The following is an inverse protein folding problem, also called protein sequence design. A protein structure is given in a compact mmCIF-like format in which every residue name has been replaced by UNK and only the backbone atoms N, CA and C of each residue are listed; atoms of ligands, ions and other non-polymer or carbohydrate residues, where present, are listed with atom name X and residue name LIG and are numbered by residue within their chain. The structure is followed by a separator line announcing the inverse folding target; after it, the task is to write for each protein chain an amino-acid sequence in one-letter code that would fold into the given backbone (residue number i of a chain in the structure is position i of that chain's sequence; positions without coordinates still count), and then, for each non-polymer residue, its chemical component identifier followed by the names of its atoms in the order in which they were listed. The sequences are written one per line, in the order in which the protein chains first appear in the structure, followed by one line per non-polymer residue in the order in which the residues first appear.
data_IF_464927057488
#
_entry.id   IF_464927057488
#
_cell.length_a   1.000
_cell.length_b   1.000
_cell.length_c   1.000
_cell.angle_alpha   90.00
_cell.angle_beta   90.00
_cell.angle_gamma   90.00
#
_symmetry.space_group_name_H-M   'P 1'
#
loop_
_entity.id
_entity.type
_entity.pdbx_description
1 polymer ?
#
# COMPACT_ATOMS: atom_id res chain seq x y z
N UNK A 1 9.18 -28.41 0.85
CA UNK A 1 10.83 -28.09 0.74
C UNK A 1 11.40 -28.15 -0.77
N UNK A 2 11.21 -26.71 -1.24
CA UNK A 2 11.92 -26.68 -2.69
C UNK A 2 13.23 -26.53 -2.83
N UNK A 3 14.02 -27.46 -3.49
CA UNK A 3 15.50 -27.61 -3.49
C UNK A 3 15.89 -26.62 -4.14
N UNK A 4 16.23 -25.25 -3.67
CA UNK A 4 16.81 -24.27 -4.42
C UNK A 4 18.38 -24.63 -5.18
N UNK A 5 18.06 -25.00 -6.65
CA UNK A 5 19.28 -24.97 -7.74
C UNK A 5 20.55 -23.89 -7.77
N UNK A 6 20.77 -23.92 -6.59
CA UNK A 6 22.22 -22.46 -7.06
C UNK A 6 22.58 -22.66 -8.37
N UNK A 7 22.71 -23.85 -9.00
CA UNK A 7 22.85 -23.81 -10.16
C UNK A 7 22.52 -22.46 -11.20
N UNK A 8 21.49 -22.08 -11.18
CA UNK A 8 20.58 -21.21 -11.77
C UNK A 8 21.44 -19.59 -12.11
N UNK A 9 22.07 -19.38 -10.56
CA UNK A 9 23.14 -18.27 -10.80
C UNK A 9 24.36 -18.86 -11.79
N UNK A 10 24.78 -19.63 -12.10
CA UNK A 10 25.61 -19.62 -12.94
C UNK A 10 25.70 -19.69 -14.21
N UNK A 11 24.41 -19.27 -14.61
CA UNK A 11 23.47 -18.90 -16.21
C UNK A 11 24.85 -18.02 -17.08
N UNK A 12 25.36 -18.22 -18.08
CA UNK A 12 26.60 -17.14 -18.71
C UNK A 12 25.87 -15.83 -19.30
N UNK A 13 26.31 -15.17 -18.52
CA UNK A 13 26.13 -13.55 -19.10
C UNK A 13 26.30 -12.01 -18.47
N UNK A 14 26.69 -12.47 -17.27
CA UNK A 14 27.29 -11.28 -15.91
C UNK A 14 28.49 -11.60 -15.83
N UNK A 15 29.44 -10.57 -15.94
CA UNK A 15 31.12 -10.65 -15.78
C UNK A 15 31.22 -11.16 -14.79
N UNK A 16 30.46 -11.25 -13.70
CA UNK A 16 30.68 -11.77 -12.11
C UNK A 16 31.76 -13.11 -12.27
N UNK A 17 32.07 -14.39 -13.15
CA UNK A 17 32.79 -15.00 -13.00
C UNK A 17 34.35 -14.61 -13.32
N UNK A 18 34.02 -13.48 -13.96
CA UNK A 18 35.51 -12.95 -14.60
C UNK A 18 36.32 -12.20 -13.47
N UNK A 19 35.19 -11.39 -12.59
CA UNK A 19 35.80 -10.85 -11.62
C UNK A 19 36.13 -11.08 -10.32
N UNK A 20 35.41 -12.61 -10.23
CA UNK A 20 35.90 -13.48 -9.21
C UNK A 20 37.01 -14.22 -9.11
N UNK A 21 37.22 -14.92 -10.62
CA UNK A 21 38.05 -15.20 -11.15
C UNK A 21 39.60 -14.31 -10.97
N UNK A 22 39.27 -12.97 -11.31
CA UNK A 22 40.03 -11.79 -10.73
C UNK A 22 40.10 -11.50 -9.19
N UNK A 23 39.49 -11.83 -8.48
CA UNK A 23 39.95 -11.77 -7.11
C UNK A 23 40.39 -12.97 -6.78
N UNK A 24 40.76 -14.28 -7.20
CA UNK A 24 40.98 -15.27 -6.34
C UNK A 24 42.76 -15.17 -7.04
N UNK A 25 42.62 -14.51 -8.23
CA UNK A 25 44.19 -14.30 -8.99
C UNK A 25 44.76 -13.40 -8.00
N UNK A 26 44.29 -12.37 -7.55
CA UNK A 26 44.51 -11.03 -6.82
C UNK A 26 44.72 -11.32 -5.38
N UNK A 27 44.31 -12.29 -5.01
CA UNK A 27 44.75 -12.96 -3.18
C UNK A 27 46.01 -13.84 -3.52
N UNK A 28 45.51 -14.45 -4.65
CA UNK A 28 47.43 -15.54 -5.31
C UNK A 28 48.80 -14.97 -4.92
N UNK A 29 48.37 -13.32 -6.03
CA UNK A 29 49.44 -12.82 -6.26
C UNK A 29 50.00 -11.97 -4.50
N UNK A 30 49.12 -11.67 -4.17
CA UNK A 30 49.44 -10.77 -2.64
C UNK A 30 50.03 -11.44 -2.15
N UNK A 31 49.29 -12.92 -1.94
CA UNK A 31 49.99 -14.10 -1.30
C UNK A 31 51.52 -14.57 -1.25
N UNK A 32 51.60 -14.66 -2.66
CA UNK A 32 53.31 -15.08 -3.57
C UNK A 32 54.06 -13.81 -3.11
N UNK A 33 53.57 -12.44 -3.07
CA UNK A 33 54.38 -11.38 -2.69
C UNK A 33 54.68 -11.22 -1.24
N UNK A 34 53.93 -11.74 -0.69
CA UNK A 34 54.36 -11.74 1.00
C UNK A 34 55.44 -13.00 1.12
N UNK A 35 55.11 -14.35 0.50
CA UNK A 35 56.24 -14.94 0.25
C UNK A 35 57.61 -14.95 0.35
N UNK A 36 58.00 -13.73 -1.12
CA UNK A 36 58.81 -13.12 -1.35
C UNK A 36 59.44 -12.71 -0.64
N UNK A 37 58.61 -11.36 -0.24
CA UNK A 37 59.22 -10.99 1.34
C UNK A 37 59.89 -11.64 2.66
N UNK A 38 58.99 -12.44 2.99
CA UNK A 38 59.58 -13.07 3.95
C UNK A 38 61.04 -14.10 4.01
N UNK A 39 60.92 -14.66 2.20
CA UNK A 39 62.11 -15.37 1.70
C UNK A 39 63.29 -13.94 2.00
N UNK A 40 63.27 -12.93 1.62
CA UNK A 40 63.97 -11.79 1.72
C UNK A 40 64.58 -11.56 2.96
N UNK A 41 63.79 -11.58 3.83
CA UNK A 41 64.01 -11.01 5.63
C UNK A 41 64.75 -11.98 6.51
N UNK A 42 64.04 -13.42 6.01
CA UNK A 42 64.16 -14.56 6.99
C UNK A 42 64.96 -15.78 6.38
N UNK A 43 65.02 -15.81 5.59
CA UNK A 43 64.67 -17.16 4.69
C UNK A 43 64.67 -18.76 4.99
N UNK A 44 63.52 -18.72 6.15
CA UNK A 44 63.11 -19.75 6.81
C UNK A 44 62.37 -20.36 6.24
N UNK A 45 61.65 -19.77 4.35
CA UNK A 45 60.72 -19.77 4.02
C UNK A 45 61.29 -20.04 2.35
N UNK A 46 61.45 -20.86 1.90
CA UNK A 46 62.13 -20.82 0.75
C UNK A 46 61.24 -20.44 -0.59
N UNK A 47 61.38 -19.68 -1.76
CA UNK A 47 60.46 -19.66 -2.77
C UNK A 47 60.87 -20.70 -3.70
N UNK A 48 60.15 -21.92 -4.28
CA UNK A 48 60.52 -22.85 -5.35
C UNK A 48 61.51 -22.21 -6.16
N UNK A 49 62.61 -22.44 -7.19
CA UNK A 49 63.25 -22.28 -8.17
C UNK A 49 62.96 -22.11 -9.07
N UNK A 50 61.70 -22.18 -9.75
CA UNK A 50 60.60 -22.35 -10.81
C UNK A 50 60.30 -21.09 -10.81
N UNK A 51 59.71 -20.97 -9.77
CA UNK A 51 59.03 -19.06 -9.13
C UNK A 51 59.90 -18.60 -9.32
N UNK A 52 61.12 -18.42 -8.77
CA UNK A 52 62.25 -17.19 -8.94
C UNK A 52 62.39 -17.00 -9.94
N UNK A 53 62.69 -18.00 -11.05
CA UNK A 53 62.75 -17.43 -12.41
C UNK A 53 61.79 -16.97 -13.16
N UNK A 54 60.94 -17.33 -13.01
CA UNK A 54 59.49 -17.11 -13.76
C UNK A 54 59.06 -15.15 -13.59
N UNK A 55 59.94 -14.90 -12.60
CA UNK A 55 59.98 -13.20 -11.75
C UNK A 55 61.24 -12.87 -11.87
N UNK A 56 61.99 -13.11 -12.95
CA UNK A 56 63.69 -12.98 -12.25
C UNK A 56 64.12 -11.36 -12.81
N UNK A 57 63.09 -10.35 -12.50
CA UNK A 57 63.27 -8.91 -12.39
C UNK A 57 63.86 -8.20 -11.46
N UNK A 58 65.35 -8.30 -11.01
CA UNK A 58 65.15 -7.10 -9.73
C UNK A 58 65.36 -7.99 -8.21
N UNK A 59 65.41 -7.11 -7.13
CA UNK A 59 65.99 -8.02 -6.23
C UNK A 59 64.85 -8.58 -5.53
N UNK A 60 64.85 -9.30 -4.72
CA UNK A 60 63.24 -10.13 -4.07
C UNK A 60 62.74 -9.80 -3.13
N UNK A 61 63.05 -8.68 -2.39
CA UNK A 61 62.18 -7.50 -1.60
C UNK A 61 61.45 -6.74 -2.70
N UNK A 62 61.58 -6.20 -3.57
CA UNK A 62 61.44 -5.38 -4.39
C UNK A 62 59.84 -6.20 -5.20
N UNK A 63 60.18 -7.35 -5.57
CA UNK A 63 59.31 -8.29 -6.56
C UNK A 63 58.11 -8.58 -4.83
N UNK A 64 58.43 -9.13 -4.22
CA UNK A 64 57.40 -8.67 -3.39
C UNK A 64 56.54 -8.20 -2.67
N UNK A 65 57.48 -6.32 -2.82
CA UNK A 65 56.46 -5.32 -2.74
C UNK A 65 55.31 -5.41 -3.79
N UNK A 66 56.10 -5.39 -4.79
CA UNK A 66 55.10 -5.37 -6.53
C UNK A 66 54.24 -5.87 -6.77
N UNK A 67 54.30 -7.40 -6.00
CA UNK A 67 53.67 -8.54 -6.53
C UNK A 67 52.60 -8.06 -5.37
N UNK A 68 52.84 -7.61 -3.97
CA UNK A 68 51.40 -7.22 -3.13
C UNK A 68 50.63 -6.43 -3.36
N UNK A 69 51.75 -4.85 -3.81
CA UNK A 69 50.56 -4.13 -4.35
C UNK A 69 49.79 -4.08 -5.50
N UNK A 70 50.40 -5.33 -6.17
CA UNK A 70 49.43 -5.30 -7.92
C UNK A 70 48.63 -6.59 -7.19
N UNK A 71 48.39 -7.52 -6.83
CA UNK A 71 47.39 -8.53 -6.33
C UNK A 71 46.78 -7.81 -5.28
N UNK A 72 46.84 -7.03 -4.20
CA UNK A 72 46.10 -6.12 -3.36
C UNK A 72 44.90 -5.34 -4.05
N UNK A 73 45.53 -4.05 -5.11
CA UNK A 73 44.90 -3.51 -6.28
C UNK A 73 43.78 -4.56 -7.01
N UNK A 74 44.20 -5.59 -7.07
CA UNK A 74 43.44 -6.39 -8.25
C UNK A 74 42.51 -7.18 -7.60
N UNK A 75 42.81 -7.37 -5.73
CA UNK A 75 41.28 -7.94 -5.41
C UNK A 75 40.40 -7.11 -4.81
N UNK A 76 41.17 -5.40 -4.48
CA UNK A 76 40.60 -4.38 -4.00
C UNK A 76 39.09 -3.94 -5.27
N UNK A 77 39.85 -3.93 -6.47
CA UNK A 77 39.01 -3.44 -8.01
C UNK A 77 38.12 -4.73 -7.94
N UNK A 78 38.32 -5.83 -7.78
CA UNK A 78 37.42 -7.02 -7.87
C UNK A 78 35.86 -6.99 -6.98
N UNK A 79 36.70 -6.83 -5.59
CA UNK A 79 35.39 -6.72 -4.33
C UNK A 79 34.68 -5.54 -4.56
N UNK A 80 35.17 -4.15 -4.95
CA UNK A 80 34.24 -3.27 -5.25
C UNK A 80 33.41 -3.31 -6.61
N UNK A 81 33.74 -3.73 -7.56
CA UNK A 81 32.86 -4.25 -9.10
C UNK A 81 32.08 -5.10 -8.31
N UNK A 82 32.04 -6.36 -7.56
CA UNK A 82 31.49 -7.06 -7.28
C UNK A 82 30.13 -6.18 -6.37
N UNK A 83 30.56 -5.57 -5.40
CA UNK A 83 29.65 -4.65 -4.58
C UNK A 83 28.85 -3.56 -5.36
N UNK A 84 29.25 -3.26 -6.12
CA UNK A 84 28.45 -2.51 -7.16
C UNK A 84 27.30 -3.16 -8.38
N UNK A 85 27.67 -4.54 -8.39
CA UNK A 85 26.87 -5.36 -9.38
C UNK A 85 25.84 -5.82 -8.39
N UNK A 86 26.14 -6.27 -7.06
CA UNK A 86 25.21 -6.40 -6.21
C UNK A 86 23.81 -5.70 -5.80
N UNK A 87 24.63 -4.05 -5.79
CA UNK A 87 24.28 -3.07 -5.30
C UNK A 87 23.20 -3.37 -6.19
N UNK A 88 23.57 -2.64 -7.58
CA UNK A 88 22.72 -2.82 -8.72
C UNK A 88 21.12 -3.49 -8.99
N UNK A 89 21.95 -4.99 -8.52
CA UNK A 89 20.65 -5.91 -8.96
C UNK A 89 19.76 -5.94 -7.21
N UNK A 90 19.97 -5.66 -6.53
CA UNK A 90 19.33 -5.17 -5.28
C UNK A 90 18.61 -3.85 -5.03
N UNK A 91 18.90 -2.96 -5.65
CA UNK A 91 18.56 -1.66 -5.77
C UNK A 91 17.47 -1.20 -6.51
N UNK A 92 16.24 -0.90 -6.16
CA UNK A 92 15.28 -0.43 -7.14
C UNK A 92 16.03 0.57 -8.29
N UNK A 93 15.41 0.78 -8.91
CA UNK A 93 15.88 1.66 -10.31
C UNK A 93 15.64 3.27 -10.26
N UNK A 94 15.47 3.77 -8.60
CA UNK A 94 15.33 4.66 -7.79
C UNK A 94 15.90 5.20 -6.46
N UNK A 95 16.54 4.35 -5.95
CA UNK A 95 17.99 4.48 -4.95
C UNK A 95 18.71 5.85 -5.00
N UNK A 96 18.35 6.98 -4.15
CA UNK A 96 19.36 7.74 -4.38
C UNK A 96 21.04 7.46 -3.25
N UNK A 97 21.82 7.67 -3.79
CA UNK A 97 23.05 6.97 -3.65
C UNK A 97 23.73 6.85 -1.96
N UNK A 98 22.81 6.29 -1.24
CA UNK A 98 23.25 6.60 0.28
C UNK A 98 22.35 5.75 0.98
N UNK A 99 22.36 4.89 0.57
CA UNK A 99 21.16 3.45 1.49
C UNK A 99 22.64 2.81 1.89
N UNK A 100 23.00 2.50 3.42
CA UNK A 100 23.85 1.34 4.05
C UNK A 100 22.96 -0.13 3.38
N UNK A 101 23.78 -1.48 3.49
CA UNK A 101 23.56 -2.53 3.38
C UNK A 101 22.71 -2.66 4.53
N UNK A 102 23.12 -2.04 5.89
CA UNK A 102 22.57 -2.56 7.04
C UNK A 102 20.97 -2.20 6.85
N UNK A 103 20.50 -0.84 6.14
CA UNK A 103 19.01 -0.44 6.02
C UNK A 103 18.35 -1.08 5.13
N UNK A 104 18.88 -1.65 4.13
CA UNK A 104 18.32 -2.94 3.33
C UNK A 104 17.85 -4.05 3.79
N UNK A 105 18.57 -4.59 4.89
CA UNK A 105 17.98 -6.02 5.73
C UNK A 105 17.26 -5.55 6.84
N UNK A 106 17.39 -3.93 7.48
CA UNK A 106 16.53 -3.70 8.24
C UNK A 106 15.17 -3.70 7.71
N UNK A 107 14.99 -3.21 6.69
CA UNK A 107 13.72 -3.43 5.84
C UNK A 107 13.21 -4.62 5.64
N UNK A 108 14.29 -5.13 4.76
CA UNK A 108 13.46 -6.63 5.08
C UNK A 108 13.22 -7.75 6.03
N UNK A 109 13.84 -7.40 7.17
CA UNK A 109 13.54 -7.86 8.62
C UNK A 109 12.29 -7.26 9.08
N UNK A 110 11.93 -6.00 9.07
CA UNK A 110 10.60 -5.39 9.01
C UNK A 110 9.95 -5.43 8.27
N UNK A 111 10.00 -6.48 7.06
CA UNK A 111 8.70 -7.05 6.62
C UNK A 111 8.30 -8.00 6.66
N UNK A 112 9.42 -8.99 7.29
CA UNK A 112 9.23 -10.55 7.42
C UNK A 112 8.81 -10.34 9.18
N UNK A 113 8.81 -9.51 9.99
CA UNK A 113 8.81 -9.59 11.55
C UNK A 113 6.90 -8.55 12.06
N UNK A 114 7.28 -7.82 11.07
CA UNK A 114 5.85 -6.81 11.37
C UNK A 114 4.51 -7.22 10.92
N UNK A 115 3.34 -6.69 11.75
CA UNK A 115 2.42 -7.27 11.80
C UNK A 115 1.41 -6.68 10.61
N UNK A 116 0.83 -7.03 9.70
CA UNK A 116 0.44 -7.01 8.33
C UNK A 116 -0.91 -6.38 8.11
N UNK A 117 -0.72 -5.18 7.59
CA UNK A 117 -2.35 -4.65 7.63
C UNK A 117 -2.51 -4.19 6.08
N UNK A 118 -3.58 -4.77 5.58
CA UNK A 118 -4.39 -4.67 4.49
C UNK A 118 -5.37 -3.01 4.52
N UNK A 119 -5.54 -2.05 3.80
CA UNK A 119 -5.70 -1.42 3.96
C UNK A 119 -6.13 -0.96 2.14
N UNK A 120 -7.74 -1.04 2.02
CA UNK A 120 -8.66 -0.71 0.92
C UNK A 120 -9.40 0.71 1.20
N UNK A 121 -9.05 1.34 0.08
CA UNK A 121 -10.09 2.35 -0.27
C UNK A 121 -9.26 3.59 -1.25
N UNK A 122 -9.72 4.50 -1.53
CA UNK A 122 -9.21 5.59 -2.34
C UNK A 122 -9.16 7.25 -1.60
N UNK A 123 -8.59 8.04 -2.86
CA UNK A 123 -9.03 9.11 -2.50
C UNK A 123 -7.75 9.68 -1.05
N UNK A 124 -8.26 11.63 -1.00
CA UNK A 124 -7.22 11.93 0.39
C UNK A 124 -7.90 11.55 1.73
N UNK A 125 -8.56 10.55 2.05
CA UNK A 125 -9.04 10.44 3.18
C UNK A 125 -8.01 8.65 4.04
N UNK A 126 -7.62 8.53 2.72
CA UNK A 126 -6.71 7.32 3.55
C UNK A 126 -5.06 7.24 3.81
N UNK A 127 -5.09 8.87 3.59
CA UNK A 127 -3.70 9.03 3.65
C UNK A 127 -3.57 9.24 5.33
N UNK A 128 -4.52 10.04 6.18
CA UNK A 128 -4.39 9.84 7.22
C UNK A 128 -4.48 8.63 7.90
N UNK A 129 -4.90 8.03 7.20
CA UNK A 129 -4.97 5.91 7.87
C UNK A 129 -3.93 5.52 7.75
N UNK A 130 -2.94 5.66 6.20
CA UNK A 130 -2.19 4.87 5.97
C UNK A 130 -0.79 5.95 7.21
N UNK A 131 -0.30 7.22 7.44
CA UNK A 131 0.09 7.97 8.18
C UNK A 131 -0.08 7.28 9.59
N UNK A 132 -1.41 6.91 10.48
CA UNK A 132 -1.46 6.36 11.18
C UNK A 132 -0.53 4.98 11.98
N UNK A 133 -0.45 3.92 10.94
CA UNK A 133 -0.40 3.21 10.70
C UNK A 133 1.79 2.99 10.76
N UNK A 134 2.21 4.16 9.94
CA UNK A 134 3.72 4.33 9.81
C UNK A 134 4.56 4.87 10.83
N UNK A 135 3.44 5.69 11.70
CA UNK A 135 3.94 6.44 12.62
C UNK A 135 3.68 5.47 14.26
N UNK A 136 3.68 4.03 13.94
CA UNK A 136 3.14 3.04 15.08
C UNK A 136 4.62 3.11 15.53
N UNK A 137 4.48 2.40 16.73
CA UNK A 137 6.15 2.12 17.31
C UNK A 137 6.68 0.90 17.02
N UNK A 138 5.27 -0.37 17.12
CA UNK A 138 5.60 -1.11 16.58
C UNK A 138 6.02 -1.17 15.19
N UNK A 139 6.72 -2.56 14.33
CA UNK A 139 6.58 -2.36 13.36
C UNK A 139 5.33 -3.10 12.31
N UNK A 140 4.67 -2.06 11.46
CA UNK A 140 3.75 -2.51 11.09
C UNK A 140 4.05 -2.30 9.16
N UNK A 141 3.39 -3.95 8.60
CA UNK A 141 3.77 -3.74 7.31
C UNK A 141 2.35 -3.37 6.42
N UNK A 142 2.43 -2.41 5.76
CA UNK A 142 1.11 -1.71 5.59
C UNK A 142 0.99 -1.99 4.29
N UNK A 143 -0.10 -3.28 3.08
CA UNK A 143 -0.21 -2.83 1.80
C UNK A 143 -1.80 -2.09 1.31
N UNK A 144 -1.52 -1.15 0.44
CA UNK A 144 -2.67 -0.27 0.30
C UNK A 144 -3.36 -0.89 -0.99
N UNK A 145 -4.39 -1.25 -1.36
CA UNK A 145 -5.41 -1.49 -2.32
C UNK A 145 -6.08 -0.43 -2.55
N UNK A 146 -5.60 0.54 -3.68
CA UNK A 146 -6.56 1.34 -4.58
C UNK A 146 -7.45 0.97 -5.20
N UNK A 147 -8.86 1.46 -5.25
CA UNK A 147 -9.74 1.53 -6.22
C UNK A 147 -9.45 2.19 -7.49
N UNK A 148 -9.59 1.26 -8.81
CA UNK A 148 -9.36 1.22 -10.02
C UNK A 148 -9.64 2.55 -10.88
N UNK A 149 -9.59 3.62 -10.24
CA UNK A 149 -10.29 5.00 -10.88
C UNK A 149 -9.52 6.15 -10.66
N UNK A 150 -8.23 6.21 -9.65
CA UNK A 150 -8.22 7.90 -9.36
C UNK A 150 -6.91 7.63 -9.86
N UNK A 151 -6.27 8.41 -10.19
CA UNK A 151 -5.38 8.65 -11.13
C UNK A 151 -3.45 9.13 -10.57
N UNK A 152 -2.40 8.85 -10.59
CA UNK A 152 -0.82 8.64 -10.24
C UNK A 152 -1.11 9.27 -9.23
N UNK A 153 -1.13 10.64 -8.79
CA UNK A 153 -1.61 11.43 -7.50
C UNK A 153 -1.54 10.80 -6.19
N UNK A 154 -2.83 10.05 -5.84
CA UNK A 154 -2.54 9.40 -4.73
C UNK A 154 -1.46 8.25 -4.69
N UNK A 155 -1.13 7.37 -5.85
CA UNK A 155 0.06 6.34 -6.09
C UNK A 155 2.06 7.56 -6.18
N UNK A 156 1.07 8.70 -6.48
CA UNK A 156 2.96 9.54 -6.13
C UNK A 156 2.56 9.94 -4.58
N UNK A 157 1.84 10.34 -4.39
CA UNK A 157 1.58 10.88 -2.39
C UNK A 157 2.17 9.41 -2.05
N UNK A 158 1.22 8.45 -1.66
CA UNK A 158 1.90 6.86 -1.44
C UNK A 158 3.21 6.40 -1.26
N UNK A 159 3.75 6.86 -2.53
CA UNK A 159 5.01 6.53 -3.30
C UNK A 159 6.17 7.14 -2.38
N UNK A 160 6.09 8.67 -3.12
CA UNK A 160 6.86 9.75 -2.90
C UNK A 160 7.14 10.51 -1.46
N UNK A 161 6.26 10.49 -0.97
CA UNK A 161 5.99 10.97 0.59
C UNK A 161 5.48 10.34 1.64
N UNK A 162 4.88 9.62 1.90
CA UNK A 162 5.00 7.68 2.34
C UNK A 162 5.69 6.87 2.86
N UNK A 163 6.64 6.94 1.27
CA UNK A 163 7.37 5.91 1.14
C UNK A 163 7.52 4.52 0.86
N UNK A 164 5.85 3.96 0.74
CA UNK A 164 5.55 2.79 0.14
C UNK A 164 6.35 2.32 -0.93
N UNK A 165 6.55 1.07 -1.21
CA UNK A 165 7.27 0.38 -2.11
C UNK A 165 6.05 -0.16 -3.31
N UNK A 166 6.33 -0.13 -4.24
CA UNK A 166 5.61 -0.66 -5.51
C UNK A 166 4.02 -1.88 -5.21
N UNK A 167 5.38 -2.88 -4.20
CA UNK A 167 4.31 -4.20 -4.13
C UNK A 167 3.44 -3.63 -2.76
N UNK A 168 3.56 -2.64 -1.87
CA UNK A 168 2.39 -2.45 -1.25
C UNK A 168 1.47 -1.16 -1.51
N UNK A 169 1.67 -0.68 -2.78
CA UNK A 169 0.52 -0.20 -3.56
C UNK A 169 0.04 -0.71 -4.60
N UNK A 170 -1.11 -1.58 -4.39
CA UNK A 170 -1.44 -2.82 -5.53
C UNK A 170 -2.98 -2.02 -5.94
N UNK A 171 -3.31 -2.47 -7.01
CA UNK A 171 -5.01 -2.24 -7.66
C UNK A 171 -5.60 -3.62 -7.48
N UNK A 172 -6.53 -3.71 -7.56
CA UNK A 172 -7.34 -4.64 -7.07
C UNK A 172 -7.59 -5.38 -8.77
N UNK A 173 -7.57 -4.86 -9.59
CA UNK A 173 -6.70 -5.30 -11.19
C UNK A 173 -5.66 -5.10 -11.66
N UNK A 174 -5.51 -5.50 -13.05
CA UNK A 174 -4.00 -5.09 -13.54
C UNK A 174 -4.64 -4.70 -14.94
N UNK A 175 -5.95 -4.97 -15.08
CA UNK A 175 -7.48 -4.67 -16.49
C UNK A 175 -7.68 -3.37 -16.55
N UNK A 176 -7.75 -3.09 -17.64
CA UNK A 176 -8.68 -1.67 -17.78
C UNK A 176 -10.13 -2.11 -17.92
N UNK A 177 -10.36 -1.72 -16.45
CA UNK A 177 -11.81 -1.79 -16.12
C UNK A 177 -13.05 -0.29 -16.54
N UNK A 178 -14.04 -0.63 -16.61
CA UNK A 178 -15.24 -0.06 -16.53
C UNK A 178 -16.19 -0.10 -15.00
N UNK A 179 -16.00 0.63 -14.48
CA UNK A 179 -16.83 0.95 -13.44
C UNK A 179 -18.19 1.10 -13.27
N UNK A 180 -19.50 0.07 -13.31
CA UNK A 180 -20.79 0.43 -13.13
C UNK A 180 -21.64 0.48 -12.32
N UNK A 181 -22.76 1.33 -11.97
CA UNK A 181 -23.53 1.26 -11.14
C UNK A 181 -25.14 0.99 -12.27
N UNK A 182 -25.84 0.12 -11.47
CA UNK A 182 -27.36 -0.12 -12.15
C UNK A 182 -28.35 0.87 -11.25
N UNK A 183 -29.28 1.36 -11.25
CA UNK A 183 -30.34 2.28 -10.91
C UNK A 183 -30.85 1.30 -10.68
N UNK A 184 -32.34 1.29 -9.98
CA UNK A 184 -33.57 0.56 -8.85
C UNK A 184 -34.80 0.36 -10.33
N UNK A 185 -34.56 1.36 -11.17
CA UNK A 185 -35.23 1.11 -12.49
C UNK A 185 -34.31 0.39 -13.71
N UNK A 186 -33.32 -0.20 -13.94
CA UNK A 186 -32.29 -0.62 -14.41
C UNK A 186 -31.52 0.03 -15.28
N UNK A 187 -31.30 1.38 -14.75
CA UNK A 187 -30.79 2.47 -16.12
C UNK A 187 -29.00 2.09 -15.38
N UNK A 188 -28.18 2.22 -16.28
CA UNK A 188 -26.65 2.16 -16.12
C UNK A 188 -26.13 2.95 -16.35
N UNK A 189 -24.80 3.76 -15.14
CA UNK A 189 -24.28 4.45 -15.13
C UNK A 189 -22.94 4.09 -15.42
N UNK A 190 -22.00 4.39 -16.50
CA UNK A 190 -20.65 4.12 -16.68
C UNK A 190 -19.46 5.12 -16.15
N UNK A 191 -18.77 4.65 -15.48
CA UNK A 191 -17.56 5.61 -14.78
C UNK A 191 -17.76 6.45 -13.33
N UNK A 192 -17.07 6.32 -12.77
CA UNK A 192 -16.86 7.46 -11.17
C UNK A 192 -17.73 8.48 -11.44
N UNK A 193 -17.59 9.86 -12.92
CA UNK A 193 -18.01 10.64 -12.73
C UNK A 193 -19.61 10.69 -12.99
N UNK A 194 -20.18 9.85 -13.64
CA UNK A 194 -21.55 9.44 -14.20
C UNK A 194 -22.09 9.37 -12.77
N UNK A 195 -21.26 8.46 -12.21
CA UNK A 195 -21.70 7.96 -10.29
C UNK A 195 -22.02 9.17 -9.58
N UNK A 196 -20.92 9.92 -9.86
CA UNK A 196 -20.57 10.88 -8.59
C UNK A 196 -21.54 11.98 -8.80
N UNK A 197 -21.90 12.19 -10.19
CA UNK A 197 -23.04 13.70 -10.81
C UNK A 197 -24.61 12.88 -10.63
N UNK A 198 -24.86 11.30 -10.29
CA UNK A 198 -25.84 10.89 -10.09
C UNK A 198 -26.77 11.32 -8.26
N UNK A 199 -27.80 11.32 -8.31
CA UNK A 199 -28.34 12.05 -6.88
C UNK A 199 -29.10 10.73 -6.62
N UNK A 200 -28.73 9.80 -5.73
CA UNK A 200 -29.43 8.69 -4.70
C UNK A 200 -30.70 8.98 -4.45
N UNK A 201 -31.27 10.45 -4.32
CA UNK A 201 -32.51 10.59 -3.73
C UNK A 201 -33.39 10.67 -5.05
N UNK A 202 -33.07 10.74 -5.84
CA UNK A 202 -34.10 10.47 -7.28
C UNK A 202 -34.31 9.06 -7.31
N UNK A 203 -33.08 8.09 -7.94
CA UNK A 203 -33.34 7.11 -8.20
C UNK A 203 -32.15 5.68 -7.20
N UNK A 204 -32.03 5.05 -6.21
CA UNK A 204 -31.41 4.31 -5.40
C UNK A 204 -30.54 3.74 -6.68
N UNK A 205 -29.17 3.72 -6.17
CA UNK A 205 -28.60 2.66 -6.70
C UNK A 205 -28.71 0.91 -6.60
N UNK A 206 -28.87 0.19 -7.24
CA UNK A 206 -29.28 -1.43 -6.39
C UNK A 206 -28.06 -2.00 -6.53
N UNK A 207 -26.92 -1.97 -7.55
CA UNK A 207 -25.84 -2.85 -7.19
C UNK A 207 -24.77 -2.15 -8.23
N UNK A 208 -23.21 -1.79 -7.84
CA UNK A 208 -22.31 -1.75 -8.22
C UNK A 208 -20.98 -2.87 -8.69
N UNK A 209 -20.39 -2.29 -9.90
CA UNK A 209 -19.54 -3.51 -10.17
C UNK A 209 -18.18 -3.19 -11.66
N UNK A 210 -17.40 -3.83 -11.53
CA UNK A 210 -16.39 -3.54 -12.32
C UNK A 210 -16.76 -4.67 -13.40
N UNK A 211 -16.86 -4.16 -14.69
CA UNK A 211 -16.61 -5.00 -15.81
C UNK A 211 -16.01 -4.52 -16.93
N UNK A 212 -15.11 -5.70 -17.28
CA UNK A 212 -14.06 -5.38 -18.79
C UNK A 212 -14.93 -4.42 -19.50
N UNK A 213 -13.77 -3.57 -20.62
CA UNK A 213 -14.35 -2.74 -21.37
C UNK A 213 -15.21 -3.47 -22.70
N UNK A 214 -16.75 -3.13 -22.41
CA UNK A 214 -17.67 -4.39 -23.18
C UNK A 214 -17.06 -3.45 -24.97
N UNK A 215 -17.02 -2.77 -25.22
CA UNK A 215 -16.26 -2.11 -26.77
C UNK A 215 -14.88 -2.47 -27.13
N UNK A 216 -14.55 -3.34 -26.76
CA UNK A 216 -13.20 -4.05 -26.84
C UNK A 216 -13.78 -5.74 -27.06
N UNK A 217 -15.23 -5.90 -26.62
CA UNK A 217 -15.22 -7.41 -26.72
C UNK A 217 -16.30 -7.58 -27.46
N UNK A 218 -16.67 -7.16 -28.31
CA UNK A 218 -17.85 -7.30 -29.47
C UNK A 218 -19.35 -7.24 -29.08
N UNK A 219 -19.59 -7.39 -27.53
CA UNK A 219 -20.74 -7.57 -26.70
C UNK A 219 -21.87 -6.22 -27.29
N UNK A 220 -21.13 -5.34 -27.51
CA UNK A 220 -22.01 -4.40 -27.82
C UNK A 220 -22.71 -4.57 -29.57
N UNK A 221 -22.31 -4.90 -30.08
CA UNK A 221 -22.72 -5.32 -31.57
C UNK A 221 -23.81 -6.70 -31.55
N UNK A 222 -23.57 -7.77 -30.49
CA UNK A 222 -24.25 -8.96 -29.89
C UNK A 222 -25.63 -8.97 -29.33
N UNK A 223 -25.27 -7.72 -28.33
CA UNK A 223 -26.56 -6.97 -27.95
C UNK A 223 -27.59 -6.09 -28.29
N UNK A 224 -27.02 -5.79 -30.02
CA UNK A 224 -27.64 -5.01 -30.69
C UNK A 224 -28.08 -3.80 -29.91
N UNK A 225 -26.95 -3.34 -29.17
CA UNK A 225 -26.91 -1.67 -28.34
C UNK A 225 -28.12 -1.47 -26.70
N UNK A 226 -28.55 -3.48 -26.41
CA UNK A 226 -29.07 -3.33 -25.54
C UNK A 226 -28.39 -4.08 -24.40
N UNK A 227 -28.23 -3.60 -23.77
CA UNK A 227 -26.74 -3.34 -22.41
C UNK A 227 -27.67 -3.71 -21.10
N UNK A 228 -27.67 -4.86 -20.67
CA UNK A 228 -28.40 -4.59 -18.88
C UNK A 228 -26.96 -5.23 -18.37
N UNK A 229 -27.34 -5.24 -16.90
CA UNK A 229 -26.51 -4.89 -15.94
C UNK A 229 -25.77 -6.71 -15.74
N UNK A 230 -26.66 -7.68 -16.35
CA UNK A 230 -26.35 -8.90 -15.75
C UNK A 230 -25.65 -9.21 -17.05
N UNK A 231 -25.80 -8.84 -18.16
CA UNK A 231 -25.06 -8.81 -19.57
C UNK A 231 -23.36 -8.78 -18.84
N UNK A 232 -23.30 -7.60 -18.44
CA UNK A 232 -22.21 -6.86 -17.83
C UNK A 232 -21.43 -7.57 -17.08
N UNK A 233 -22.40 -7.99 -15.79
CA UNK A 233 -21.68 -8.54 -14.87
C UNK A 233 -21.11 -9.93 -14.89
N UNK A 234 -21.42 -10.57 -16.58
CA UNK A 234 -20.47 -11.79 -17.13
C UNK A 234 -19.13 -11.97 -17.02
N UNK A 235 -18.77 -10.20 -17.41
CA UNK A 235 -17.55 -9.80 -17.39
C UNK A 235 -16.38 -9.50 -16.69
N UNK A 236 -16.58 -9.68 -15.53
CA UNK A 236 -15.68 -9.51 -14.04
C UNK A 236 -14.08 -9.31 -14.95
N UNK A 237 -13.78 -8.47 -13.89
CA UNK A 237 -12.38 -8.32 -14.10
C UNK A 237 -11.41 -9.56 -13.41
N UNK A 238 -10.20 -10.05 -14.01
CA UNK A 238 -9.59 -10.74 -13.42
C UNK A 238 -8.26 -9.78 -12.12
N UNK A 239 -8.87 -10.22 -10.78
CA UNK A 239 -8.26 -9.68 -9.42
C UNK A 239 -6.87 -10.26 -9.75
N UNK A 240 -5.90 -8.80 -9.18
CA UNK A 240 -4.53 -9.09 -8.62
C UNK A 240 -4.34 -9.98 -7.57
N UNK A 241 -3.39 -10.72 -7.99
CA UNK A 241 -2.91 -12.03 -7.21
C UNK A 241 -2.91 -11.43 -5.93
N UNK A 242 -1.85 -10.02 -6.09
CA UNK A 242 -0.94 -9.97 -4.86
C UNK A 242 -2.00 -9.33 -3.86
N UNK A 243 -2.95 -8.36 -4.16
CA UNK A 243 -3.93 -7.74 -3.49
C UNK A 243 -5.00 -8.78 -3.03
N UNK A 244 -5.12 -10.26 -3.41
CA UNK A 244 -6.26 -10.89 -2.79
C UNK A 244 -4.85 -11.99 -1.80
N UNK A 245 -3.83 -12.26 -1.95
CA UNK A 245 -2.74 -12.21 -1.07
C UNK A 245 -2.39 -11.15 0.27
N UNK A 246 -2.75 -10.30 0.03
CA UNK A 246 -1.95 -9.22 0.63
C UNK A 246 -3.65 -8.95 1.92
N UNK A 247 -4.86 -9.00 1.71
CA UNK A 247 -6.24 -9.26 2.31
C UNK A 247 -5.63 -10.95 3.00
N UNK A 248 -5.34 -12.28 2.55
CA UNK A 248 -5.60 -13.04 2.92
C UNK A 248 -4.34 -13.34 4.30
N UNK A 249 -3.13 -12.55 4.40
CA UNK A 249 -2.40 -12.71 4.90
C UNK A 249 -1.90 -11.74 6.01
N UNK A 250 -3.17 -10.94 6.00
CA UNK A 250 -3.17 -9.52 7.07
C UNK A 250 -4.01 -10.13 7.84
N UNK A 251 -3.33 -9.33 9.33
CA UNK A 251 -3.96 -9.15 10.63
C UNK A 251 -5.31 -8.44 10.69
N UNK A 252 -5.56 -7.59 10.10
CA UNK A 252 -6.19 -6.42 9.88
C UNK A 252 -6.13 -5.55 8.81
N UNK A 253 -7.85 -5.90 8.48
CA UNK A 253 -8.59 -5.58 7.11
C UNK A 253 -9.15 -4.18 7.63
N UNK A 254 -8.59 -2.72 7.08
CA UNK A 254 -9.21 -1.13 7.11
C UNK A 254 -9.92 -0.82 6.27
N UNK A 255 -11.13 -0.19 6.18
CA UNK A 255 -11.65 -0.06 5.09
C UNK A 255 -11.66 1.58 5.19
N UNK A 256 -10.33 2.44 4.67
CA UNK A 256 -10.58 3.73 4.72
C UNK A 256 -11.41 4.76 4.32
N UNK A 257 -11.52 5.82 4.89
CA UNK A 257 -12.96 7.16 4.41
C UNK A 257 -12.80 7.34 3.23
N UNK A 258 -13.59 7.66 2.64
CA UNK A 258 -13.79 7.96 1.12
C UNK A 258 -15.20 7.72 0.34
N UNK A 259 -15.28 8.70 -0.93
CA UNK A 259 -16.55 7.91 -1.17
C UNK A 259 -17.63 6.93 -1.55
N UNK A 260 -18.36 6.67 -0.77
CA UNK A 260 -18.98 5.30 -0.53
C UNK A 260 -19.17 4.59 -2.07
N UNK A 261 -20.06 4.51 -3.00
CA UNK A 261 -19.96 4.51 -4.19
C UNK A 261 -18.98 4.30 -5.38
N UNK A 262 -18.00 4.95 -4.67
CA UNK A 262 -16.61 5.22 -6.10
C UNK A 262 -15.39 4.55 -5.72
N UNK A 263 -15.38 5.02 -4.02
CA UNK A 263 -13.52 4.68 -3.96
C UNK A 263 -13.88 3.25 -3.00
N UNK A 264 -15.11 3.24 -1.80
CA UNK A 264 -14.93 2.13 -1.16
C UNK A 264 -15.89 0.48 -1.98
N UNK A 265 -17.17 0.82 -2.01
CA UNK A 265 -17.78 -0.38 -2.99
C UNK A 265 -17.27 -0.94 -3.85
N UNK A 266 -16.70 -0.02 -4.85
CA UNK A 266 -16.21 -0.73 -6.64
C UNK A 266 -15.16 -1.97 -6.17
N UNK A 267 -14.44 -1.76 -4.89
CA UNK A 267 -13.40 -2.84 -4.41
C UNK A 267 -13.75 -4.12 -3.92
N UNK A 268 -14.68 -3.73 -2.99
CA UNK A 268 -15.25 -5.09 -2.06
C UNK A 268 -16.61 -5.35 -2.77
N UNK A 269 -16.88 -5.26 -3.84
CA UNK A 269 -17.96 -6.10 -4.46
C UNK A 269 -17.50 -6.90 -5.57
N UNK A 270 -15.91 -6.81 -5.97
CA UNK A 270 -15.25 -7.61 -6.74
C UNK A 270 -15.51 -9.19 -5.85
N UNK A 271 -15.84 -10.11 -6.52
CA UNK A 271 -16.25 -11.46 -5.79
C UNK A 271 -15.17 -12.08 -5.00
N UNK A 272 -14.00 -11.76 -5.77
CA UNK A 272 -12.37 -12.29 -5.51
C UNK A 272 -11.98 -11.63 -3.97
N UNK A 273 -12.34 -10.12 -4.14
CA UNK A 273 -11.91 -9.54 -2.82
C UNK A 273 -12.72 -9.67 -1.84
N UNK A 274 -14.33 -9.98 -1.93
CA UNK A 274 -15.08 -9.93 -0.62
C UNK A 274 -14.90 -11.44 0.00
N UNK A 275 -14.48 -12.50 -1.34
CA UNK A 275 -13.95 -13.28 -0.45
C UNK A 275 -12.68 -13.88 0.33
N UNK A 276 -12.15 -13.17 -0.10
CA UNK A 276 -10.76 -13.09 0.62
C UNK A 276 -10.83 -12.38 1.48
N UNK A 277 -11.60 -10.97 2.24
CA UNK A 277 -11.99 -10.05 3.25
C UNK A 277 -12.66 -11.59 4.08
N UNK A 278 -13.95 -11.97 3.97
CA UNK A 278 -14.58 -13.02 4.46
C UNK A 278 -13.94 -14.37 4.75
N UNK A 279 -12.48 -15.06 3.50
CA UNK A 279 -12.15 -15.99 4.70
C UNK A 279 -10.91 -15.78 5.12
N UNK A 280 -10.41 -14.11 4.86
CA UNK A 280 -9.13 -13.69 6.14
C UNK A 280 -9.91 -13.83 7.74
N UNK A 281 -8.31 -14.43 8.36
CA UNK A 281 -8.82 -14.28 9.96
C UNK A 281 -8.71 -12.82 10.40
N UNK A 282 -8.54 -11.94 9.34
CA UNK A 282 -7.81 -10.57 9.59
C UNK A 282 -9.33 -10.17 10.42
N UNK A 283 -9.48 -8.98 10.98
CA UNK A 283 -10.44 -8.09 11.89
C UNK A 283 -10.40 -7.15 10.85
N UNK A 284 -11.71 -6.78 10.51
CA UNK A 284 -12.44 -5.98 9.47
C UNK A 284 -12.65 -4.89 10.36
N UNK A 285 -12.36 -3.48 9.83
CA UNK A 285 -12.38 -1.83 10.60
C UNK A 285 -12.55 -0.84 9.24
N UNK A 286 -13.74 -0.26 9.49
CA UNK A 286 -14.31 0.33 8.95
C UNK A 286 -13.60 2.08 9.56
N UNK A 287 -13.10 2.84 8.85
CA UNK A 287 -12.98 4.34 9.53
C UNK A 287 -13.79 4.73 8.85
N UNK A 288 -14.82 5.34 9.11
CA UNK A 288 -15.88 6.49 9.05
C UNK A 288 -15.55 7.81 8.19
N UNK A 289 -16.76 8.14 6.95
CA UNK A 289 -16.21 9.58 6.95
C UNK A 289 -17.10 10.70 8.27
N UNK A 290 -16.19 11.50 8.42
CA UNK A 290 -16.30 13.00 8.77
C UNK A 290 -17.64 13.75 8.19
N UNK A 291 -17.66 13.65 7.09
CA UNK A 291 -18.79 14.50 6.88
C UNK A 291 -19.63 13.62 5.58
N UNK A 292 -20.77 13.77 5.19
CA UNK A 292 -21.31 13.22 4.17
C UNK A 292 -20.83 13.60 2.79
N UNK A 293 -21.46 13.09 1.79
CA UNK A 293 -21.67 13.05 0.37
C UNK A 293 -22.47 13.74 0.10
N UNK A 294 -23.02 15.05 -0.68
CA UNK A 294 -24.28 15.82 -1.12
C UNK A 294 -24.73 14.60 -2.20
N UNK A 295 -26.23 14.25 -1.68
CA UNK A 295 -26.79 13.80 -2.99
C UNK A 295 -26.30 12.08 -2.99
N UNK A 296 -25.74 11.72 -1.95
CA UNK A 296 -25.13 10.24 -2.47
C UNK A 296 -25.68 9.58 -0.88
N UNK A 297 -24.84 10.08 0.34
CA UNK A 297 -25.12 9.77 1.88
C UNK A 297 -25.40 10.92 2.55
N UNK A 298 -26.48 11.84 2.09
CA UNK A 298 -27.51 12.67 2.78
C UNK A 298 -27.99 12.34 3.85
N UNK A 299 -27.79 12.55 5.12
CA UNK A 299 -28.42 12.12 6.63
C UNK A 299 -27.78 10.56 7.29
N UNK A 300 -26.62 10.53 6.68
CA UNK A 300 -26.32 9.07 6.53
C UNK A 300 -25.94 9.07 8.30
N UNK A 301 -25.99 8.55 8.76
CA UNK A 301 -25.23 7.90 10.40
C UNK A 301 -23.79 6.78 9.89
N UNK A 302 -23.53 6.37 10.75
CA UNK A 302 -22.37 5.38 11.28
C UNK A 302 -22.99 4.24 10.93
N UNK A 303 -24.49 3.53 11.14
CA UNK A 303 -24.98 2.33 10.87
C UNK A 303 -25.40 2.57 9.55
N UNK A 304 -25.98 3.20 8.59
CA UNK A 304 -26.25 3.27 7.23
C UNK A 304 -25.10 2.91 6.39
N UNK A 305 -24.27 3.30 7.02
CA UNK A 305 -22.50 3.37 6.34
C UNK A 305 -22.39 1.53 6.43
N UNK A 306 -22.93 1.32 7.35
CA UNK A 306 -22.49 -0.71 7.69
C UNK A 306 -23.77 -1.36 6.77
N UNK A 307 -24.58 -0.78 7.23
CA UNK A 307 -25.54 -1.32 6.59
C UNK A 307 -25.66 -1.71 4.59
N UNK A 308 -24.95 -0.32 4.21
CA UNK A 308 -24.97 -0.34 2.91
C UNK A 308 -23.74 -1.06 2.35
N UNK A 309 -22.68 -1.31 3.47
CA UNK A 309 -21.12 -2.20 3.09
C UNK A 309 -22.30 -3.36 2.92
N UNK A 310 -22.97 -3.84 3.75
CA UNK A 310 -23.86 -5.18 4.09
C UNK A 310 -24.52 -5.77 2.94
N UNK A 311 -25.43 -4.76 2.13
CA UNK A 311 -26.46 -4.88 1.26
C UNK A 311 -25.51 -5.02 0.04
N UNK A 312 -24.66 -4.20 -0.28
CA UNK A 312 -23.87 -3.77 -1.99
C UNK A 312 -22.84 -4.48 -1.50
N UNK A 313 -21.98 -4.97 -0.56
CA UNK A 313 -20.83 -5.63 -1.23
C UNK A 313 -20.90 -6.67 0.06
N UNK A 314 -21.54 -6.98 0.84
CA UNK A 314 -21.73 -8.28 1.46
C UNK A 314 -20.40 -8.13 2.62
N UNK A 315 -20.26 -7.20 2.83
CA UNK A 315 -19.32 -6.93 3.46
C UNK A 315 -19.54 -6.62 5.04
N UNK A 316 -19.32 -7.36 6.33
CA UNK A 316 -19.60 -6.62 7.88
C UNK A 316 -18.48 -7.18 8.32
N UNK A 317 -18.15 -5.24 9.07
CA UNK A 317 -16.87 -5.58 9.73
C UNK A 317 -17.12 -5.77 11.39
N UNK A 318 -15.87 -5.49 11.96
CA UNK A 318 -15.66 -6.42 13.38
C UNK A 318 -15.85 -4.80 14.24
N UNK A 319 -15.22 -3.37 13.74
CA UNK A 319 -14.88 -2.27 14.48
C UNK A 319 -15.24 -1.46 13.35
N UNK A 320 -15.89 -0.15 14.22
CA UNK A 320 -16.02 1.08 13.07
C UNK A 320 -15.34 2.34 14.33
N UNK A 321 -14.70 3.01 13.56
CA UNK A 321 -13.72 3.98 14.28
C UNK A 321 -14.35 5.44 13.35
N UNK A 322 -14.92 6.28 14.35
CA UNK A 322 -15.68 7.46 13.94
C UNK A 322 -15.64 8.94 15.04
N UNK A 323 -15.41 9.67 14.00
CA UNK A 323 -15.08 11.29 15.37
C UNK A 323 -16.76 11.72 16.03
N UNK A 324 -16.03 12.13 17.25
CA UNK A 324 -17.03 12.34 18.31
C UNK A 324 -16.49 13.81 18.35
N UNK A 325 -15.08 14.49 18.08
CA UNK A 325 -14.98 15.44 18.01
C UNK A 325 -15.85 16.76 17.56
N UNK A 326 -15.99 18.04 17.87
CA UNK A 326 -17.16 19.05 17.13
C UNK A 326 -16.56 19.68 16.27
N UNK A 327 -16.80 19.86 15.30
CA UNK A 327 -16.23 20.88 13.86
C UNK A 327 -16.65 22.48 14.05
N UNK A 328 -15.81 23.22 14.14
CA UNK A 328 -15.82 24.55 13.82
C UNK A 328 -17.01 24.88 13.29
N UNK A 329 -18.05 26.27 13.74
CA UNK A 329 -19.03 26.58 12.85
C UNK A 329 -18.53 26.87 11.59
N UNK A 330 -17.73 27.42 11.52
CA UNK A 330 -16.84 28.24 10.62
C UNK A 330 -16.95 27.28 8.93
N UNK A 331 -16.23 26.48 9.43
CA UNK A 331 -15.85 24.78 8.58
C UNK A 331 -17.41 24.46 8.40
N UNK A 332 -18.11 24.14 9.43
CA UNK A 332 -19.51 22.96 9.30
C UNK A 332 -20.22 24.35 8.60
N UNK A 333 -20.37 25.70 8.45
CA UNK A 333 -21.14 26.29 7.77
C UNK A 333 -20.72 26.30 6.30
N UNK A 334 -19.22 25.65 5.96
CA UNK A 334 -19.28 26.23 4.57
C UNK A 334 -19.30 24.42 3.93
N UNK A 335 -19.18 23.34 4.64
CA UNK A 335 -20.08 22.01 4.30
C UNK A 335 -21.54 21.96 4.18
N UNK A 336 -22.61 23.21 5.02
CA UNK A 336 -23.76 22.78 4.76
C UNK A 336 -23.87 23.83 3.32
N UNK A 337 -23.15 24.79 2.95
CA UNK A 337 -23.49 25.30 1.65
C UNK A 337 -22.84 24.30 0.51
N UNK A 338 -22.52 23.55 0.70
CA UNK A 338 -22.01 22.70 -0.12
C UNK A 338 -23.05 21.24 0.17
N UNK A 339 -24.19 21.07 0.45
CA UNK A 339 -25.34 20.77 1.01
C UNK A 339 -24.42 19.14 1.75
N UNK A 340 -23.06 19.32 2.31
CA UNK A 340 -22.61 18.39 3.18
C UNK A 340 -23.07 18.57 4.46
N UNK A 341 -22.88 17.32 5.60
CA UNK A 341 -23.53 17.66 7.00
C UNK A 341 -22.42 16.41 7.63
N UNK A 342 -22.53 16.61 9.28
CA UNK A 342 -21.67 15.73 9.77
C UNK A 342 -22.16 14.63 9.81
N UNK A 343 -21.17 12.99 9.60
CA UNK A 343 -21.88 11.81 10.19
C UNK A 343 -22.58 11.69 11.22
N UNK A 344 -23.51 11.41 11.34
CA UNK A 344 -24.06 10.78 12.10
C UNK A 344 -23.70 9.63 13.38
N UNK A 345 -23.66 9.43 14.81
CA UNK A 345 -23.03 8.60 15.61
C UNK A 345 -24.02 7.58 15.75
N UNK A 346 -25.08 8.40 15.86
CA UNK A 346 -26.43 7.75 16.59
C UNK A 346 -27.43 7.91 15.86
N UNK A 347 -28.42 6.81 15.50
CA UNK A 347 -29.77 7.41 14.85
C UNK A 347 -30.30 7.50 16.27
N UNK A 348 -31.61 8.40 16.19
CA UNK A 348 -32.68 9.13 17.18
C UNK A 348 -33.09 7.58 17.78
N UNK A 349 -33.70 6.81 16.21
CA UNK A 349 -34.78 5.72 16.02
C UNK A 349 -33.75 4.40 15.93
N UNK A 350 -33.09 3.97 17.12
CA UNK A 350 -33.09 2.39 17.55
C UNK A 350 -32.16 1.57 16.85
N UNK A 351 -31.53 0.57 16.71
CA UNK A 351 -30.43 0.14 16.16
C UNK A 351 -29.31 -0.36 16.85
N UNK A 352 -28.98 0.38 18.19
CA UNK A 352 -27.83 0.55 19.19
C UNK A 352 -27.89 -0.87 19.87
N UNK A 353 -27.19 -1.85 19.89
CA UNK A 353 -27.41 -2.56 21.28
C UNK A 353 -25.98 -2.15 22.57
N UNK A 354 -26.28 -1.87 23.46
CA UNK A 354 -25.05 -1.72 24.59
C UNK A 354 -24.89 -3.19 25.35
N UNK A 355 -23.97 -3.65 25.22
CA UNK A 355 -23.25 -4.86 26.05
C UNK A 355 -22.66 -4.02 27.01
N UNK A 356 -23.08 -4.57 28.10
CA UNK A 356 -22.48 -4.84 29.60
C UNK A 356 -22.05 -5.78 29.67
N UNK A 357 -20.93 -5.80 30.06
CA UNK A 357 -19.81 -6.81 30.72
C UNK A 357 -20.05 -6.97 32.31
N UNK A 358 -20.52 -8.16 32.86
CA UNK A 358 -21.03 -8.21 34.00
C UNK A 358 -20.10 -8.32 35.12
N UNK A 359 -18.41 -8.93 34.19
CA UNK A 359 -17.33 -8.86 35.24
C UNK A 359 -16.69 -7.19 35.41
N UNK A 360 -16.33 -6.78 34.18
CA UNK A 360 -15.71 -5.84 34.73
C UNK A 360 -16.47 -4.32 34.20
N UNK A 361 -17.87 -4.30 34.18
CA UNK A 361 -18.55 -3.15 33.62
C UNK A 361 -18.48 -2.55 32.44
N UNK A 362 -17.65 -3.03 31.50
CA UNK A 362 -16.88 -2.03 30.12
C UNK A 362 -18.39 -1.73 29.51
N UNK A 363 -18.51 -1.29 29.08
CA UNK A 363 -19.55 -0.70 28.05
C UNK A 363 -19.28 -0.91 26.54
N UNK A 364 -19.91 -1.73 25.78
CA UNK A 364 -19.66 -1.48 24.20
C UNK A 364 -20.93 -1.63 23.24
N UNK A 365 -20.40 -0.36 22.82
CA UNK A 365 -21.90 -0.09 21.87
C UNK A 365 -21.34 -0.84 20.41
N UNK A 366 -22.53 -1.89 20.36
CA UNK A 366 -22.74 -2.03 18.81
C UNK A 366 -23.76 -1.84 17.98
N UNK A 367 -23.33 -1.37 16.07
CA UNK A 367 -24.20 -1.05 15.30
C UNK A 367 -23.36 -1.77 14.06
N UNK A 368 -25.17 -2.39 13.68
CA UNK A 368 -24.70 -3.49 13.13
C UNK A 368 -23.97 -4.73 13.20
N UNK A 369 -23.33 -5.00 14.51
CA UNK A 369 -22.57 -5.97 15.00
C UNK A 369 -21.34 -5.78 15.03
N UNK A 370 -20.63 -4.56 14.50
CA UNK A 370 -19.57 -3.95 14.61
C UNK A 370 -19.36 -3.11 16.14
N UNK A 371 -18.11 -2.96 16.41
CA UNK A 371 -18.39 -2.12 17.87
C UNK A 371 -17.60 -1.24 17.58
N UNK A 372 -18.79 -0.02 18.22
CA UNK A 372 -18.12 1.39 17.73
C UNK A 372 -17.09 1.95 18.56
N UNK A 373 -15.71 2.59 18.39
CA UNK A 373 -15.01 3.31 18.76
C UNK A 373 -15.42 4.93 18.60
N UNK A 374 -15.55 5.40 19.19
CA UNK A 374 -15.86 7.26 19.03
C UNK A 374 -14.26 7.57 19.96
N UNK A 375 -14.07 8.50 19.03
CA UNK A 375 -12.34 9.66 19.59
C UNK A 375 -12.27 10.80 19.16
N UNK A 376 -12.07 11.86 19.70
CA UNK A 376 -11.84 13.11 19.19
C UNK A 376 -10.80 13.18 17.62
N UNK A 377 -11.27 12.59 16.67
CA UNK A 377 -10.51 12.16 15.51
C UNK A 377 -10.02 13.37 14.40
N UNK A 378 -10.33 14.64 14.69
CA UNK A 378 -10.28 15.30 13.30
C UNK A 378 -9.59 16.03 13.99
N UNK A 379 -8.60 17.33 12.94
CA UNK A 379 -7.69 18.53 12.84
C UNK A 379 -8.21 19.36 11.57
N UNK A 380 -8.55 20.82 11.70
CA UNK A 380 -9.03 21.48 10.76
C UNK A 380 -7.82 21.98 10.01
N UNK A 381 -7.39 21.53 8.91
CA UNK A 381 -6.44 22.39 8.00
C UNK A 381 -6.71 22.86 7.05
N UNK A 382 -6.17 24.60 6.91
CA UNK A 382 -6.37 25.30 5.69
C UNK A 382 -6.02 24.53 4.72
N UNK A 383 -6.64 24.40 3.20
CA UNK A 383 -6.02 23.82 2.25
C UNK A 383 -7.05 24.44 1.19
N UNK A 384 -6.15 24.68 -0.15
CA UNK A 384 -6.74 25.73 -1.33
C UNK A 384 -7.76 24.28 -1.93
N UNK A 385 -9.10 24.90 -1.92
CA UNK A 385 -10.09 23.88 -2.66
C UNK A 385 -10.20 24.84 -3.86
N UNK A 386 -10.57 23.96 -5.17
CA UNK A 386 -11.45 24.50 -6.13
C UNK A 386 -12.71 24.89 -6.09
N UNK A 387 -13.55 25.38 -6.02
CA UNK A 387 -14.78 26.24 -6.18
C UNK A 387 -15.26 26.76 -7.46
N UNK A 388 -16.79 26.23 -7.93
CA UNK A 388 -17.30 27.05 -8.93
C UNK A 388 -17.70 28.03 -9.00
N UNK A 389 -17.00 29.19 -9.38
CA UNK A 389 -17.56 31.02 -9.03
C UNK A 389 -18.98 31.17 -9.56
N UNK A 390 -20.27 31.19 -8.73
CA UNK A 390 -21.52 31.27 -8.82
C UNK A 390 -21.68 32.05 -9.78
N UNK A 391 -21.17 33.77 -10.04
CA UNK A 391 -21.47 34.52 -11.16
C UNK A 391 -20.86 34.51 -12.61
N UNK A 392 -19.62 33.91 -12.50
CA UNK A 392 -18.72 33.73 -13.92
C UNK A 392 -18.90 31.94 -14.06
N UNK A 393 -18.89 31.47 -13.32
CA UNK A 393 -18.83 29.64 -13.69
C UNK A 393 -17.50 29.44 -13.75
N UNK A 394 -16.71 30.08 -13.54
CA UNK A 394 -15.11 29.36 -13.52
C UNK A 394 -14.67 28.75 -12.26
N UNK A 395 -14.00 27.81 -12.37
CA UNK A 395 -12.80 27.31 -11.31
C UNK A 395 -11.98 28.08 -10.92
N UNK A 396 -12.53 28.43 -9.19
CA UNK A 396 -11.28 29.45 -8.93
C UNK A 396 -10.71 28.68 -7.49
N UNK A 397 -9.56 28.77 -6.98
CA UNK A 397 -9.24 28.23 -5.77
C UNK A 397 -9.31 29.24 -4.77
N UNK A 398 -9.85 28.98 -3.20
CA UNK A 398 -9.64 29.32 -2.11
C UNK A 398 -9.10 28.81 -1.30
N UNK A 399 -8.76 29.00 -0.37
CA UNK A 399 -7.98 28.43 0.87
C UNK A 399 -9.22 28.45 2.50
N UNK A 400 -9.35 27.53 2.41
CA UNK A 400 -10.34 26.74 3.16
C UNK A 400 -9.88 25.80 4.62
N UNK A 401 -9.90 25.55 5.66
CA UNK A 401 -10.15 24.80 6.70
C UNK A 401 -11.03 23.71 6.05
N UNK A 402 -10.36 22.40 6.06
CA UNK A 402 -11.03 21.28 5.91
C UNK A 402 -10.45 20.65 7.20
N UNK A 403 -12.07 19.55 7.71
CA UNK A 403 -12.10 18.62 8.44
C UNK A 403 -11.14 17.46 8.09
N UNK A 404 -10.07 16.92 8.36
CA UNK A 404 -9.30 15.85 8.04
C UNK A 404 -9.67 15.03 9.27
N UNK A 405 -9.11 13.25 9.14
CA UNK A 405 -8.33 12.66 10.81
C UNK A 405 -7.08 13.17 10.92
N UNK A 406 -7.05 13.63 12.02
CA UNK A 406 -5.21 13.12 12.67
C UNK A 406 -4.72 11.96 13.03
N UNK A 407 -3.78 11.70 11.85
CA UNK A 407 -3.13 10.55 11.71
C UNK A 407 -2.89 9.69 13.31
N UNK A 408 -1.82 10.91 14.12
CA UNK A 408 -1.75 10.64 15.20
C UNK A 408 -2.61 10.16 16.49
N UNK A 409 -4.23 10.60 16.08
CA UNK A 409 -5.34 10.20 17.07
C UNK A 409 -5.86 9.01 16.64
N UNK A 410 -5.71 8.61 15.33
CA UNK A 410 -6.17 7.41 14.44
C UNK A 410 -5.07 6.05 14.72
N UNK A 411 -3.72 6.81 14.98
CA UNK A 411 -2.67 5.66 15.70
C UNK A 411 -3.28 5.47 16.88
N UNK A 412 -3.54 5.92 17.64
CA UNK A 412 -3.92 5.99 19.37
C UNK A 412 -5.00 4.64 19.71
N UNK A 413 -5.82 4.95 18.29
CA UNK A 413 -7.00 3.81 18.43
C UNK A 413 -6.89 2.85 17.81
N UNK A 414 -6.04 2.90 16.32
CA UNK A 414 -5.72 1.99 15.75
C UNK A 414 -4.69 0.68 16.51
N UNK A 415 -3.95 1.16 17.71
CA UNK A 415 -3.14 0.83 17.98
C UNK A 415 -3.83 -0.42 19.26
N UNK A 416 -4.71 0.54 20.11
CA UNK A 416 -5.82 -0.08 21.05
C UNK A 416 -6.51 -1.37 20.47
N UNK A 417 -7.23 -1.38 19.26
CA UNK A 417 -8.12 -2.42 18.20
C UNK A 417 -7.09 -3.64 17.92
N UNK A 418 -5.56 -3.21 17.30
CA UNK A 418 -4.08 -4.43 17.58
C UNK A 418 -4.01 -4.83 19.07
N UNK A 419 -4.00 -3.80 19.85
CA UNK A 419 -3.47 -5.07 21.23
C UNK A 419 -4.21 -5.46 21.59
N UNK A 420 -6.00 -5.32 21.36
CA UNK A 420 -7.06 -6.48 22.05
C UNK A 420 -7.21 -7.54 21.18
N UNK A 421 -6.88 -7.70 20.05
CA UNK A 421 -7.07 -9.08 19.14
C UNK A 421 -6.23 -9.37 18.96
N UNK A 422 -4.96 -8.99 19.05
CA UNK A 422 -3.64 -10.06 18.45
C UNK A 422 -2.82 -9.89 19.68
N UNK A 423 -3.35 -10.37 20.90
CA UNK A 423 -2.18 -10.74 21.82
C UNK A 423 -3.25 -11.79 22.25
#
# INVERSE_FOLDING_TARGET
MQRHNWTEYLKPGYGFKRRLALMVQGIALATLGAKFLVDSMSRFVPVPRRVKQAFAWGPDWLRGILLMISGSAATYYAWRSLSHEMAATLAPEHANEDIGLTDLFYERKRQAVGRRVAVIGSGTGLIPVVRAFLLMDEPVNVTVILTSHEGGRIVSLLRDELGLSGKQVLYPTGEHVSLWAELEDGTLLEGATAINQHDVREKAIRRIFYSRNVRRIKVWEETRGNLTADVLSNYPPDVNPDALKAIQDAELVVIAPGRLYTDILPTLTLPEIRRAVHHSGAKRVFVANIMTEPGKTDGFSVKDYLATLRQLAQITVDYVIANDAPISEEVLEKYRLEGAEPVRLRDEETGISRLVFADTGEQTVLVEGAVLITAPLITETPQLIPYRDPETGDIRMREMAIARHDPHRLKAVLAQIMRKELV
#
